data_IF_732101969408
#
_entry.id   IF_732101969408
#
_cell.length_a   1.000
_cell.length_b   1.000
_cell.length_c   1.000
_cell.angle_alpha   90.00
_cell.angle_beta   90.00
_cell.angle_gamma   90.00
#
_symmetry.space_group_name_H-M   'P 1'
#
loop_
_entity.id
_entity.type
_entity.pdbx_description
1 polymer ?
#
# COMPACT_ATOMS: atom_id res chain seq x y z
N UNK A 1 -5.22 -17.89 34.38
CA UNK A 1 -5.28 -17.21 32.90
C UNK A 1 -3.52 -17.14 32.67
N UNK A 2 -3.16 -18.03 32.07
CA UNK A 2 -1.63 -18.01 31.34
C UNK A 2 -1.28 -17.03 30.36
N UNK A 3 -0.22 -16.37 30.34
CA UNK A 3 0.22 -15.34 29.28
C UNK A 3 0.57 -16.14 28.39
N UNK A 4 0.23 -15.58 27.25
CA UNK A 4 1.01 -16.20 26.08
C UNK A 4 2.36 -15.56 25.55
N UNK A 5 2.97 -16.34 25.43
CA UNK A 5 4.67 -16.83 24.98
C UNK A 5 5.35 -15.79 24.04
N UNK A 6 5.95 -15.07 24.40
CA UNK A 6 6.56 -14.29 23.18
C UNK A 6 6.53 -14.78 21.65
N UNK A 7 6.65 -15.95 21.39
CA UNK A 7 6.79 -16.67 20.02
C UNK A 7 5.07 -16.42 19.81
N UNK A 8 4.30 -16.73 20.11
CA UNK A 8 2.94 -16.96 20.46
C UNK A 8 2.56 -15.58 19.96
N UNK A 9 2.96 -14.37 20.13
CA UNK A 9 2.35 -12.91 20.13
C UNK A 9 2.95 -12.47 18.72
N UNK A 10 4.19 -12.76 18.89
CA UNK A 10 4.99 -12.94 17.08
C UNK A 10 4.23 -13.55 16.15
N UNK A 11 3.76 -14.61 16.26
CA UNK A 11 3.09 -15.17 15.09
C UNK A 11 1.60 -14.75 15.40
N UNK A 12 0.97 -14.29 15.92
CA UNK A 12 -0.62 -13.67 16.33
C UNK A 12 -0.31 -12.18 15.31
N UNK A 13 0.70 -11.45 15.36
CA UNK A 13 1.57 -10.18 15.08
C UNK A 13 1.23 -10.47 13.66
N UNK A 14 2.58 -11.97 13.18
CA UNK A 14 1.98 -11.70 11.73
C UNK A 14 1.44 -12.34 11.01
N UNK A 15 0.82 -12.89 11.26
CA UNK A 15 -0.94 -13.46 10.89
C UNK A 15 -1.70 -12.46 10.91
N UNK A 16 -2.00 -11.05 11.94
CA UNK A 16 -2.48 -10.22 11.62
C UNK A 16 -2.42 -9.19 10.37
N UNK A 17 -0.82 -9.37 10.41
CA UNK A 17 -0.22 -8.22 9.14
C UNK A 17 -1.07 -8.83 7.81
N UNK A 18 -0.54 -10.30 7.80
CA UNK A 18 -0.56 -11.21 6.08
C UNK A 18 -2.42 -10.73 6.10
N UNK A 19 -3.34 -10.96 7.33
CA UNK A 19 -4.89 -10.74 6.78
C UNK A 19 -5.40 -9.75 6.60
N UNK A 20 -4.48 -8.69 6.83
CA UNK A 20 -4.68 -7.09 6.63
C UNK A 20 -3.79 -7.13 5.18
N UNK A 21 -3.16 -7.08 4.81
CA UNK A 21 -2.62 -7.33 3.28
C UNK A 21 -3.62 -7.81 2.58
N UNK A 22 -4.21 -9.38 2.69
CA UNK A 22 -5.08 -10.00 1.88
C UNK A 22 -6.39 -9.54 1.89
N UNK A 23 -6.50 -7.98 2.67
CA UNK A 23 -7.98 -7.90 2.76
C UNK A 23 -8.25 -6.55 1.97
N UNK A 24 -6.69 -6.17 1.91
CA UNK A 24 -6.36 -4.72 0.77
C UNK A 24 -6.31 -5.38 -0.27
N UNK A 25 -5.61 -6.12 -0.57
CA UNK A 25 -5.57 -6.94 -1.60
C UNK A 25 -7.17 -7.75 -2.64
N UNK A 26 -7.58 -7.96 -1.84
CA UNK A 26 -8.65 -8.51 -2.71
C UNK A 26 -9.96 -7.72 -2.60
N UNK A 27 -9.98 -6.48 -1.84
CA UNK A 27 -10.52 -4.94 -1.96
C UNK A 27 -10.04 -4.27 -3.13
N UNK A 28 -8.93 -4.19 -4.01
CA UNK A 28 -8.14 -3.89 -4.93
C UNK A 28 -8.39 -4.34 -6.22
N UNK A 29 -8.59 -5.85 -6.17
CA UNK A 29 -9.30 -6.22 -7.11
C UNK A 29 -10.72 -6.70 -7.71
N UNK A 30 -11.64 -6.23 -6.56
CA UNK A 30 -12.68 -6.02 -6.64
C UNK A 30 -12.64 -3.91 -7.64
N UNK A 31 -11.52 -3.25 -7.54
CA UNK A 31 -11.83 -1.99 -7.35
C UNK A 31 -10.29 -1.25 -8.27
N UNK A 32 -10.58 -2.23 -9.72
CA UNK A 32 -9.61 -1.79 -11.00
C UNK A 32 -7.95 -2.64 -10.98
N UNK A 33 -7.93 -3.25 -10.00
CA UNK A 33 -6.66 -4.01 -10.21
C UNK A 33 -6.82 -5.80 -10.21
N UNK A 34 -7.44 -6.50 -11.37
CA UNK A 34 -8.24 -7.74 -11.28
C UNK A 34 -6.83 -8.26 -10.55
N UNK A 35 -5.40 -8.33 -10.60
CA UNK A 35 -4.38 -9.30 -10.63
C UNK A 35 -3.98 -9.33 -9.61
N UNK A 36 -3.96 -8.25 -8.28
CA UNK A 36 -3.90 -7.48 -6.81
C UNK A 36 -3.80 -8.98 -5.95
N UNK A 37 -2.33 -9.17 -5.59
CA UNK A 37 -2.58 -10.06 -4.76
C UNK A 37 -1.22 -9.89 -3.30
N UNK A 38 -1.08 -10.41 -1.92
CA UNK A 38 -0.64 -9.80 -1.71
C UNK A 38 1.07 -11.15 -2.02
N UNK A 39 2.33 -9.85 -1.94
CA UNK A 39 3.39 -10.03 -2.26
C UNK A 39 3.99 -11.72 -1.50
N UNK A 40 4.20 -12.46 -1.76
CA UNK A 40 4.74 -13.57 -1.07
C UNK A 40 6.46 -13.79 -1.16
N UNK A 41 7.03 -13.38 -0.27
CA UNK A 41 8.37 -13.50 0.08
C UNK A 41 8.80 -15.64 0.19
N UNK A 42 8.64 -16.23 -0.60
CA UNK A 42 9.43 -17.84 -0.41
C UNK A 42 10.86 -17.39 -1.20
N UNK A 43 11.51 -17.53 0.70
CA UNK A 43 13.32 -17.42 0.78
C UNK A 43 14.19 -16.73 1.73
N UNK A 44 14.93 -16.91 2.27
CA UNK A 44 15.86 -16.49 2.78
C UNK A 44 16.37 -15.55 1.82
N UNK A 45 17.31 -14.49 2.36
CA UNK A 45 18.15 -13.41 1.44
C UNK A 45 18.77 -14.07 0.83
N UNK A 46 18.84 -14.25 -0.43
CA UNK A 46 19.64 -14.77 -1.05
C UNK A 46 20.48 -13.31 -1.82
N UNK A 47 21.70 -12.81 -1.71
CA UNK A 47 22.58 -11.57 -1.93
C UNK A 47 21.99 -11.13 -3.50
N UNK A 48 21.50 -11.91 -4.23
CA UNK A 48 20.95 -11.79 -5.78
C UNK A 48 19.56 -11.64 -5.88
N UNK A 49 18.92 -10.96 -5.76
CA UNK A 49 17.73 -10.06 -6.44
C UNK A 49 17.85 -8.94 -7.37
N UNK A 50 18.25 -9.30 -8.37
CA UNK A 50 17.89 -8.03 -9.49
C UNK A 50 16.75 -7.25 -9.28
N UNK A 51 15.54 -7.96 -9.21
CA UNK A 51 14.07 -7.62 -9.00
C UNK A 51 13.71 -6.29 -7.73
N UNK A 52 13.09 -5.40 -8.50
CA UNK A 52 12.69 -4.03 -8.23
C UNK A 52 11.43 -5.18 -6.37
N UNK A 53 11.76 -4.65 -5.04
CA UNK A 53 10.92 -4.96 -4.30
C UNK A 53 9.14 -4.58 -4.32
N UNK A 54 8.12 -5.55 -4.39
CA UNK A 54 7.32 -5.06 -4.53
C UNK A 54 6.60 -4.62 -3.11
N UNK A 55 7.57 -4.92 -2.00
CA UNK A 55 6.69 -4.37 -0.87
C UNK A 55 5.48 -5.53 -0.46
N UNK A 56 4.13 -5.06 -0.09
CA UNK A 56 3.37 -5.95 0.61
C UNK A 56 2.49 -6.10 -0.39
N UNK A 57 2.09 -5.71 -1.33
CA UNK A 57 0.98 -6.32 -2.54
C UNK A 57 1.75 -6.43 -3.79
N UNK A 58 1.74 -7.26 -4.88
CA UNK A 58 2.00 -7.16 -6.59
C UNK A 58 0.64 -7.14 -7.15
N UNK A 59 0.37 -7.22 -8.65
CA UNK A 59 -0.58 -6.99 -9.32
C UNK A 59 -1.26 -5.48 -9.79
N UNK A 60 -0.60 -4.70 -9.32
CA UNK A 60 -1.04 -2.96 -9.61
C UNK A 60 0.12 -1.96 -9.99
N UNK A 61 0.86 -2.53 -11.20
CA UNK A 61 1.98 -2.46 -11.99
C UNK A 61 2.07 -0.58 -11.92
N UNK A 62 3.54 -0.11 -11.36
CA UNK A 62 4.07 1.16 -11.09
C UNK A 62 3.32 2.41 -9.82
N UNK A 63 2.99 1.13 -9.38
CA UNK A 63 2.32 1.15 -7.90
C UNK A 63 2.99 0.42 -6.73
N UNK A 64 3.71 1.18 -5.65
CA UNK A 64 4.06 0.43 -3.75
C UNK A 64 3.22 0.43 -2.76
N UNK A 65 2.96 -0.45 -2.38
CA UNK A 65 2.09 -1.07 -1.16
C UNK A 65 2.73 -1.16 -0.10
N UNK A 66 2.36 0.00 1.20
CA UNK A 66 2.26 -0.90 2.67
C UNK A 66 1.43 -0.98 3.11
N UNK A 67 0.98 -1.67 4.06
CA UNK A 67 -0.04 -2.19 4.78
C UNK A 67 0.28 -2.17 5.95
N UNK A 68 -0.50 -1.37 7.27
CA UNK A 68 0.14 -1.63 8.65
C UNK A 68 -1.53 -1.66 9.38
N UNK A 69 -1.77 -2.86 9.73
CA UNK A 69 -2.66 -3.48 11.36
C UNK A 69 -2.16 -3.02 12.67
N UNK A 70 -1.41 -1.71 13.06
CA UNK A 70 -0.94 -2.03 14.19
C UNK A 70 -1.85 -0.24 14.83
N UNK A 71 -1.37 -0.33 16.09
CA UNK A 71 -2.05 0.63 16.70
C UNK A 71 -0.72 2.07 17.08
N UNK A 72 0.31 1.59 16.77
CA UNK A 72 0.84 2.91 16.75
C UNK A 72 1.41 3.83 15.61
N UNK A 73 1.16 4.87 16.22
CA UNK A 73 0.90 6.15 14.93
C UNK A 73 2.01 6.71 14.73
N UNK A 74 3.43 5.48 14.27
CA UNK A 74 4.44 5.74 13.38
C UNK A 74 4.45 6.35 11.73
N UNK A 75 3.43 6.87 11.43
CA UNK A 75 3.33 7.52 10.11
C UNK A 75 4.83 8.11 9.48
N UNK A 76 4.99 8.96 10.03
CA UNK A 76 6.29 9.39 9.44
C UNK A 76 7.38 8.77 9.18
N UNK A 77 8.02 7.73 9.90
CA UNK A 77 8.80 6.61 9.97
C UNK A 77 8.52 5.71 8.74
N UNK A 78 7.67 4.76 9.05
CA UNK A 78 6.75 4.70 7.41
C UNK A 78 6.45 4.90 6.34
N UNK A 79 6.17 6.69 6.13
CA UNK A 79 6.65 7.20 5.15
C UNK A 79 7.56 6.97 4.41
N UNK A 80 8.95 7.50 5.69
CA UNK A 80 10.41 7.64 5.64
C UNK A 80 10.72 6.58 4.22
N UNK A 81 10.40 5.14 5.14
CA UNK A 81 10.75 3.72 4.61
C UNK A 81 10.13 3.41 3.04
N UNK A 82 9.16 3.50 2.86
CA UNK A 82 8.03 3.88 1.74
C UNK A 82 8.93 4.26 0.56
N UNK A 83 8.79 5.86 1.07
CA UNK A 83 9.58 6.58 0.25
C UNK A 83 11.00 6.07 -0.88
N UNK A 84 11.69 5.95 0.09
CA UNK A 84 13.11 4.67 -0.22
C UNK A 84 12.28 3.49 -1.52
N UNK A 85 11.95 2.38 -0.74
CA UNK A 85 11.42 1.41 -1.69
C UNK A 85 10.70 1.93 -2.85
N UNK A 86 9.71 2.72 -2.67
CA UNK A 86 9.42 3.34 -3.92
C UNK A 86 10.34 3.74 -5.18
N UNK A 87 11.25 4.62 -4.44
CA UNK A 87 12.46 5.02 -5.46
C UNK A 87 13.23 3.94 -5.92
N UNK A 88 13.29 2.59 -4.77
CA UNK A 88 14.32 1.38 -5.49
C UNK A 88 13.35 0.48 -6.24
N UNK A 89 11.81 0.58 -5.91
CA UNK A 89 11.24 -0.41 -6.98
C UNK A 89 10.61 0.43 -8.29
N UNK A 90 11.47 2.14 -8.57
CA UNK A 90 10.91 2.74 -9.81
C UNK A 90 9.26 3.04 -10.11
N UNK A 91 8.81 3.09 -8.78
CA UNK A 91 7.14 3.30 -9.11
C UNK A 91 7.20 4.48 -8.89
N UNK A 92 5.63 4.65 -9.41
CA UNK A 92 5.19 6.48 -9.22
C UNK A 92 4.97 6.85 -8.14
N UNK A 93 4.17 6.43 -7.28
CA UNK A 93 3.55 6.62 -6.17
C UNK A 93 3.51 5.44 -5.07
N UNK A 94 3.78 5.43 -3.68
CA UNK A 94 4.05 5.17 -2.77
C UNK A 94 2.82 5.03 -1.84
N UNK A 95 1.85 4.13 -1.36
CA UNK A 95 0.57 4.07 -0.39
C UNK A 95 1.17 3.40 0.42
N UNK A 96 0.65 4.11 1.53
CA UNK A 96 0.66 3.68 2.67
C UNK A 96 -0.74 3.04 3.47
N UNK A 97 -1.18 2.39 3.48
CA UNK A 97 -2.76 1.60 3.86
C UNK A 97 -2.80 1.56 6.02
N UNK A 98 -3.43 1.80 6.08
CA UNK A 98 -3.73 1.89 7.65
C UNK A 98 -5.11 1.32 8.06
N UNK A 99 -5.55 0.34 8.76
CA UNK A 99 -6.07 -0.06 9.08
C UNK A 99 -7.15 1.02 10.33
N UNK A 100 -8.09 0.75 9.64
CA UNK A 100 -8.91 1.68 10.46
C UNK A 100 -9.74 0.70 11.63
N UNK A 101 -9.55 1.66 12.95
CA UNK A 101 -10.49 0.54 13.67
C UNK A 101 -12.14 0.94 13.63
N UNK A 102 -12.58 -0.98 13.67
CA UNK A 102 -14.53 0.05 13.61
C UNK A 102 -14.99 -0.07 12.12
N UNK A 103 -13.67 0.23 10.77
CA UNK A 103 -13.83 -0.30 9.71
C UNK A 103 -13.44 -1.42 9.07
N UNK A 104 -14.42 -2.69 8.55
CA UNK A 104 -14.55 -3.72 8.88
C UNK A 104 -13.80 -3.74 7.17
N UNK A 105 -14.59 -3.37 6.14
CA UNK A 105 -14.55 -2.89 4.93
C UNK A 105 -12.70 -1.85 4.30
N UNK A 106 -11.68 -2.43 4.03
CA UNK A 106 -10.76 -1.60 2.96
C UNK A 106 -10.55 -0.56 2.34
N UNK A 107 -12.04 -0.17 1.79
CA UNK A 107 -12.15 1.27 1.29
C UNK A 107 -12.29 2.36 2.45
N UNK A 108 -12.72 2.06 3.50
CA UNK A 108 -12.87 2.98 4.91
C UNK A 108 -11.53 3.08 5.86
N UNK A 109 -10.52 2.08 5.07
CA UNK A 109 -8.97 2.57 6.22
C UNK A 109 -8.78 3.79 5.36
N UNK A 110 -7.39 4.12 6.09
CA UNK A 110 -6.59 4.95 6.04
C UNK A 110 -5.51 4.88 4.87
N UNK A 111 -5.28 5.72 4.20
CA UNK A 111 -4.54 6.06 3.00
C UNK A 111 -3.80 6.73 2.89
N UNK A 112 -2.77 6.87 2.76
CA UNK A 112 -1.45 8.05 3.36
C UNK A 112 -0.97 7.74 2.11
N UNK A 113 -0.27 8.82 1.07
CA UNK A 113 0.76 9.48 0.32
C UNK A 113 1.01 10.89 0.84
N UNK A 114 2.82 11.11 -0.45
CA UNK A 114 3.05 12.14 -0.26
C UNK A 114 2.24 13.46 -0.64
N UNK A 115 2.10 14.94 -0.26
CA UNK A 115 1.58 15.67 -1.38
C UNK A 115 2.37 16.05 -2.28
N UNK A 116 3.42 15.57 -2.43
CA UNK A 116 4.26 15.99 -3.88
C UNK A 116 3.10 15.16 -5.06
N UNK A 117 3.28 13.32 -4.78
CA UNK A 117 2.64 12.48 -5.16
C UNK A 117 1.23 13.07 -5.37
N UNK A 118 0.45 13.15 -4.37
CA UNK A 118 -1.18 13.64 -4.98
C UNK A 118 -1.07 14.92 -5.86
N UNK A 119 -0.66 15.80 -5.53
CA UNK A 119 -0.34 16.47 -7.17
C UNK A 119 0.15 16.46 -8.22
N UNK A 120 0.93 15.31 -8.59
CA UNK A 120 1.63 14.31 -9.82
C UNK A 120 0.26 13.97 -9.91
N UNK A 121 -0.71 13.09 -9.50
CA UNK A 121 -1.80 12.51 -9.75
C UNK A 121 -3.18 13.39 -9.93
N UNK A 122 -2.88 14.39 -9.69
CA UNK A 122 -3.93 15.70 -9.71
C UNK A 122 -3.20 16.37 -11.57
N UNK A 123 -2.21 16.66 -11.17
CA UNK A 123 -1.97 17.47 -12.85
C UNK A 123 -1.05 17.32 -13.76
N UNK A 124 -0.26 15.72 -13.32
CA UNK A 124 0.68 15.40 -13.97
C UNK A 124 2.42 15.42 -13.54
N UNK A 125 3.20 15.23 -14.16
CA UNK A 125 4.47 15.25 -13.93
C UNK A 125 4.92 16.64 -14.16
N UNK A 126 5.80 17.11 -13.66
CA UNK A 126 7.06 18.31 -13.77
C UNK A 126 6.37 19.33 -12.50
N UNK A 127 5.96 19.13 -11.92
CA UNK A 127 5.62 20.08 -10.79
C UNK A 127 6.70 20.19 -9.76
N UNK A 128 6.97 21.44 -9.30
CA UNK A 128 8.25 21.76 -7.98
C UNK A 128 8.34 20.58 -7.08
N UNK A 129 9.20 19.96 -6.47
CA UNK A 129 8.99 19.22 -5.56
C UNK A 129 8.26 19.87 -4.11
N UNK A 130 7.43 19.32 -3.82
CA UNK A 130 6.74 19.84 -2.73
C UNK A 130 7.60 19.43 -1.43
N UNK A 131 7.35 20.13 -0.39
CA UNK A 131 8.28 19.97 0.70
C UNK A 131 7.52 18.63 1.49
N UNK A 132 8.16 17.59 2.55
CA UNK A 132 7.46 16.61 2.34
C UNK A 132 6.35 15.82 3.60
N UNK A 133 5.62 16.58 3.58
CA UNK A 133 4.08 16.55 4.13
C UNK A 133 3.56 15.03 3.84
N UNK A 134 2.82 14.69 4.03
CA UNK A 134 1.70 13.22 3.89
C UNK A 134 0.10 14.00 3.93
N UNK A 135 -0.45 13.21 2.80
CA UNK A 135 -1.92 13.80 3.21
C UNK A 135 -2.33 12.34 3.69
N UNK A 136 -3.58 12.22 4.59
CA UNK A 136 -4.60 11.10 4.62
C UNK A 136 -6.02 11.32 3.87
N UNK A 137 -6.62 10.38 3.46
CA UNK A 137 -7.50 10.17 2.92
C UNK A 137 -8.28 8.24 2.97
N UNK A 138 -9.22 8.35 2.87
CA UNK A 138 -9.68 6.74 2.33
C UNK A 138 -9.45 6.41 2.02
N UNK A 139 -9.28 4.91 1.60
CA UNK A 139 -8.31 3.96 0.17
C UNK A 139 -9.71 4.33 -0.78
N UNK A 140 -11.23 4.25 -0.35
CA UNK A 140 -11.77 4.51 -1.44
C UNK A 140 -12.12 5.93 -2.36
N UNK A 141 -11.32 6.43 -1.43
CA UNK A 141 -11.37 8.41 -2.04
C UNK A 141 -9.97 8.58 -3.18
N UNK A 142 -8.96 7.65 -2.56
CA UNK A 142 -7.46 7.89 -3.42
C UNK A 142 -7.72 7.24 -4.53
N UNK A 143 -8.25 5.75 -5.09
CA UNK A 143 -8.69 4.86 -5.99
C UNK A 143 -9.20 5.58 -6.75
N UNK A 144 -9.91 6.42 -6.98
CA UNK A 144 -10.73 7.22 -8.50
C UNK A 144 -9.51 8.16 -8.60
N UNK A 145 -8.57 8.31 -7.94
CA UNK A 145 -7.22 9.93 -8.36
C UNK A 145 -6.72 8.72 -9.13
N UNK A 146 -6.47 7.66 -8.39
CA UNK A 146 -5.23 6.66 -8.88
C UNK A 146 -6.10 6.40 -10.59
N UNK A 147 -7.16 5.75 -10.87
CA UNK A 147 -8.15 5.63 -11.69
C UNK A 147 -7.61 6.81 -12.74
N UNK A 148 -7.93 8.04 -12.39
CA UNK A 148 -8.18 9.52 -13.20
C UNK A 148 -6.49 9.82 -13.43
N UNK A 149 -5.61 8.86 -13.07
CA UNK A 149 -3.64 9.32 -13.66
C UNK A 149 -3.77 8.16 -14.52
N UNK A 150 -4.53 7.41 -14.51
CA UNK A 150 -4.03 6.27 -15.46
C UNK A 150 -3.72 4.64 -14.55
N UNK A 151 -3.52 4.36 -13.72
CA UNK A 151 -3.14 3.46 -12.86
C UNK A 151 -4.79 2.69 -12.30
N UNK A 152 -4.55 0.90 -12.90
CA UNK A 152 -5.69 0.33 -13.11
C UNK A 152 -7.24 0.63 -13.96
N UNK A 153 -7.88 -0.04 -13.56
CA UNK A 153 -9.27 0.19 -14.91
C UNK A 153 -10.56 0.86 -13.42
N UNK A 154 -11.24 1.04 -14.00
CA UNK A 154 -12.38 1.40 -13.11
C UNK A 154 -13.22 0.06 -13.23
N UNK A 155 -14.07 -0.09 -12.49
CA UNK A 155 -14.79 -1.40 -12.64
C UNK A 155 -15.80 -0.85 -13.27
N UNK A 156 -15.85 -1.63 -14.71
CA UNK A 156 -16.83 -1.53 -15.98
C UNK A 156 -16.57 -1.17 -17.08
N UNK A 157 -15.14 -0.35 -16.93
CA UNK A 157 -14.83 -0.22 -18.53
C UNK A 157 -13.87 -1.69 -18.71
N UNK A 158 -14.10 -2.19 -19.78
CA UNK A 158 -13.59 -3.10 -20.71
C UNK A 158 -12.26 -3.00 -21.70
N UNK A 159 -11.08 -2.88 -21.47
CA UNK A 159 -10.19 -2.78 -22.12
C UNK A 159 -10.68 -3.24 -23.68
N UNK A 160 -10.88 -2.10 -24.64
CA UNK A 160 -11.26 -2.95 -26.15
C UNK A 160 -9.65 -2.65 -26.52
#
# INVERSE_FOLDING_TARGET
MTAATASARGRSNRRRGHDAERAVARWLRTNGWPHAERAVRNGFRTAHRSGADPLDLTGTPHLVWSVKDDKSERICAWMVELAEKRRAAGADVGVLVQRRRGAPDPGFWWAWIFISELVELLRGSGHPEWPGGVVRMELQDLVPMLHAAGYGTPAGQEST
#
